data_IF_314771055963
#
_entry.id   IF_314771055963
#
_cell.length_a   1.000
_cell.length_b   1.000
_cell.length_c   1.000
_cell.angle_alpha   90.00
_cell.angle_beta   90.00
_cell.angle_gamma   90.00
#
_symmetry.space_group_name_H-M   'P 1'
#
loop_
_entity.id
_entity.type
_entity.pdbx_description
1 polymer ?
#
# COMPACT_ATOMS: atom_id res chain seq x y z
N UNK A 1 -24.43 5.72 16.25
CA UNK A 1 -23.18 4.76 16.46
C UNK A 1 -21.85 5.28 15.61
N UNK A 2 -20.80 5.74 16.65
CA UNK A 2 -19.58 6.63 16.60
C UNK A 2 -18.61 5.83 15.40
N UNK A 3 -18.22 6.49 14.89
CA UNK A 3 -17.75 6.45 12.99
C UNK A 3 -16.23 5.63 13.78
N UNK A 4 -15.93 5.73 14.45
CA UNK A 4 -14.61 4.93 15.34
C UNK A 4 -15.07 3.34 15.38
N UNK A 5 -15.67 3.04 16.52
CA UNK A 5 -16.27 1.94 16.45
C UNK A 5 -16.55 1.02 14.78
N UNK A 6 -17.52 1.65 14.06
CA UNK A 6 -17.73 1.39 12.44
C UNK A 6 -16.43 0.85 11.76
N UNK A 7 -15.62 1.94 12.08
CA UNK A 7 -13.91 1.58 11.08
C UNK A 7 -13.22 0.29 12.12
N UNK A 8 -13.18 0.55 13.67
CA UNK A 8 -12.72 -0.96 13.78
C UNK A 8 -13.00 -1.78 13.52
N UNK A 9 -14.56 -2.33 13.42
CA UNK A 9 -15.56 -3.51 13.50
C UNK A 9 -15.40 -3.76 12.16
N UNK A 10 -15.09 -2.73 10.83
CA UNK A 10 -15.29 -2.89 9.50
C UNK A 10 -14.61 -4.48 9.19
N UNK A 11 -15.34 -5.06 7.96
CA UNK A 11 -14.33 -6.27 7.80
C UNK A 11 -15.19 -5.92 6.08
N UNK A 12 -14.36 -5.78 5.15
CA UNK A 12 -14.21 -5.47 3.80
C UNK A 12 -14.44 -6.61 3.23
N UNK A 13 -15.25 -6.70 2.23
CA UNK A 13 -15.67 -7.92 1.16
C UNK A 13 -14.45 -7.86 0.22
N UNK A 14 -13.27 -8.59 0.07
CA UNK A 14 -12.25 -8.60 -0.94
C UNK A 14 -12.92 -9.56 -2.51
N UNK A 15 -12.78 -8.85 -3.26
CA UNK A 15 -13.10 -8.65 -4.77
C UNK A 15 -11.81 -9.63 -5.70
N UNK A 16 -12.31 -10.20 -6.59
CA UNK A 16 -11.28 -10.49 -7.41
C UNK A 16 -11.70 -10.18 -8.41
N UNK A 17 -11.12 -9.38 -9.16
CA UNK A 17 -11.63 -8.81 -10.76
C UNK A 17 -11.19 -9.92 -12.09
N UNK A 18 -11.85 -9.58 -13.01
CA UNK A 18 -11.47 -10.87 -14.33
C UNK A 18 -10.22 -10.57 -14.45
N UNK A 19 -9.31 -11.61 -14.31
CA UNK A 19 -8.29 -11.65 -15.59
C UNK A 19 -7.75 -11.00 -16.74
N UNK A 20 -6.89 -9.89 -16.53
CA UNK A 20 -6.30 -9.47 -17.89
C UNK A 20 -5.14 -10.11 -18.23
N UNK A 21 -5.00 -10.20 -19.46
CA UNK A 21 -3.63 -10.75 -20.39
C UNK A 21 -2.91 -9.40 -20.74
N UNK A 22 -1.88 -8.91 -20.59
CA UNK A 22 -1.13 -8.48 -21.14
C UNK A 22 -0.02 -8.77 -22.06
N UNK A 23 0.08 -8.72 -23.43
CA UNK A 23 1.00 -9.57 -23.78
C UNK A 23 1.93 -8.52 -24.70
N UNK A 24 3.28 -8.85 -24.17
CA UNK A 24 4.20 -8.22 -25.53
C UNK A 24 4.54 -8.96 -26.36
N UNK A 25 4.39 -8.32 -27.65
CA UNK A 25 4.37 -9.06 -28.85
C UNK A 25 6.01 -9.31 -28.85
N UNK A 26 7.03 -8.55 -28.61
CA UNK A 26 8.31 -8.08 -28.95
C UNK A 26 9.28 -9.39 -28.06
N UNK A 27 8.54 -9.97 -27.06
CA UNK A 27 8.98 -10.96 -25.84
C UNK A 27 8.73 -12.17 -25.66
N UNK A 28 7.51 -12.62 -26.71
CA UNK A 28 6.65 -14.04 -26.39
C UNK A 28 6.15 -14.60 -24.79
N UNK A 29 6.43 -12.87 -24.13
CA UNK A 29 5.55 -12.91 -22.60
C UNK A 29 4.44 -12.06 -22.60
N UNK A 30 3.45 -13.59 -21.63
CA UNK A 30 1.98 -12.86 -21.34
C UNK A 30 2.02 -13.11 -19.88
N UNK A 31 1.84 -11.65 -19.50
CA UNK A 31 1.33 -11.80 -18.05
C UNK A 31 -0.04 -11.63 -17.42
N UNK A 32 -0.50 -12.06 -17.09
CA UNK A 32 -1.93 -12.81 -16.85
C UNK A 32 -1.97 -11.52 -15.10
N UNK A 33 -2.76 -10.75 -15.13
CA UNK A 33 -3.05 -9.58 -14.21
C UNK A 33 -4.48 -9.54 -13.79
N UNK A 34 -4.62 -10.20 -11.73
CA UNK A 34 -5.69 -9.89 -11.72
C UNK A 34 -5.62 -8.91 -10.95
N UNK A 35 -6.48 -7.81 -10.69
CA UNK A 35 -6.66 -6.79 -9.78
C UNK A 35 -7.87 -7.42 -8.60
N UNK A 36 -6.90 -7.23 -7.33
CA UNK A 36 -7.33 -7.66 -6.03
C UNK A 36 -8.25 -5.94 -5.55
N UNK A 37 -9.67 -6.05 -5.06
CA UNK A 37 -10.53 -4.63 -4.28
C UNK A 37 -10.50 -5.31 -3.56
N UNK A 38 -11.14 -4.16 -2.35
CA UNK A 38 -12.58 -4.44 -1.25
C UNK A 38 -13.34 -3.45 -1.84
N UNK A 39 -14.49 -3.60 -1.49
CA UNK A 39 -15.93 -2.85 -0.90
C UNK A 39 -15.72 -2.31 0.41
N UNK A 40 -15.86 -0.75 0.75
CA UNK A 40 -15.72 -0.26 1.80
C UNK A 40 -17.11 -0.05 2.11
N UNK A 41 -17.30 0.14 3.31
CA UNK A 41 -18.59 1.12 4.27
C UNK A 41 -19.64 1.38 3.18
N UNK A 42 -19.23 1.91 2.04
CA UNK A 42 -20.20 2.75 1.48
C UNK A 42 -20.38 2.09 0.11
N UNK A 43 -20.27 0.51 -0.32
CA UNK A 43 -20.16 -0.35 -1.33
C UNK A 43 -19.00 0.08 -2.28
N UNK A 44 -17.97 1.27 -2.25
CA UNK A 44 -17.16 1.75 -3.35
C UNK A 44 -15.54 0.54 -3.36
N UNK A 45 -15.78 0.18 -4.68
CA UNK A 45 -14.78 0.06 -4.87
C UNK A 45 -12.91 0.52 -4.46
N UNK A 46 -12.26 -0.32 -3.88
CA UNK A 46 -10.85 0.03 -3.21
C UNK A 46 -9.91 -0.56 -3.40
N UNK A 47 -8.81 -0.35 -5.00
CA UNK A 47 -7.73 -1.16 -5.47
C UNK A 47 -7.41 -1.63 -4.29
N UNK A 48 -6.61 -2.58 -4.29
CA UNK A 48 -5.60 -3.18 -3.28
C UNK A 48 -4.19 -3.74 -4.21
N UNK A 49 -4.23 -4.58 -5.02
CA UNK A 49 -2.64 -4.94 -5.54
C UNK A 49 -3.33 -5.57 -7.11
N UNK A 50 -2.05 -6.12 -7.60
CA UNK A 50 -2.64 -7.04 -8.72
C UNK A 50 -1.63 -8.39 -8.63
N UNK A 51 -2.20 -9.36 -8.51
CA UNK A 51 -1.57 -10.20 -8.57
C UNK A 51 -1.19 -10.92 -10.22
N UNK A 52 -0.15 -10.59 -10.65
CA UNK A 52 0.63 -11.28 -11.47
C UNK A 52 1.13 -12.69 -11.54
N UNK A 53 0.54 -13.16 -12.65
CA UNK A 53 1.64 -14.21 -13.23
C UNK A 53 2.21 -14.30 -14.21
N UNK A 54 3.23 -14.48 -14.44
CA UNK A 54 4.14 -14.94 -15.57
C UNK A 54 3.78 -16.23 -16.17
N UNK A 55 4.19 -17.04 -17.71
CA UNK A 55 4.24 -17.72 -17.97
C UNK A 55 5.41 -18.68 -17.44
N UNK A 56 6.11 -18.57 -16.08
CA UNK A 56 6.98 -19.63 -15.46
C UNK A 56 6.34 -20.01 -14.56
N UNK A 57 6.22 -21.31 -14.07
CA UNK A 57 5.00 -21.71 -12.90
C UNK A 57 5.81 -20.81 -11.31
N UNK A 58 7.41 -21.27 -11.65
CA UNK A 58 8.50 -20.61 -10.44
C UNK A 58 7.65 -18.95 -9.70
N UNK A 59 7.59 -18.40 -10.68
CA UNK A 59 7.13 -17.16 -10.00
C UNK A 59 6.01 -16.90 -9.26
N UNK A 60 4.83 -17.66 -9.73
CA UNK A 60 3.63 -17.65 -9.01
C UNK A 60 3.66 -17.32 -7.62
N UNK A 61 4.51 -18.42 -6.82
CA UNK A 61 4.41 -19.09 -5.82
C UNK A 61 4.44 -17.69 -4.75
N UNK A 62 5.32 -16.80 -5.16
CA UNK A 62 6.32 -15.55 -4.32
C UNK A 62 5.29 -14.57 -4.46
N UNK A 63 4.33 -14.47 -5.75
CA UNK A 63 3.46 -13.56 -5.55
C UNK A 63 2.32 -13.93 -5.05
N UNK A 64 1.58 -14.72 -4.67
CA UNK A 64 0.24 -15.17 -3.82
C UNK A 64 0.87 -15.12 -2.44
N UNK A 65 2.08 -15.06 -1.88
CA UNK A 65 2.42 -15.27 -1.00
C UNK A 65 2.81 -13.58 -0.48
N UNK A 66 3.17 -12.47 -1.26
CA UNK A 66 3.25 -10.77 -1.36
C UNK A 66 1.48 -10.91 -1.18
N UNK A 67 0.68 -11.45 -1.96
CA UNK A 67 -0.61 -11.04 -1.72
C UNK A 67 -1.34 -11.11 -0.60
N UNK A 68 -0.86 -12.34 -0.13
CA UNK A 68 -1.45 -13.08 1.21
C UNK A 68 -1.43 -12.15 2.26
N UNK A 69 0.35 -11.60 2.21
CA UNK A 69 0.92 -10.37 2.85
C UNK A 69 -0.02 -9.44 3.20
N UNK A 70 -0.32 -8.69 2.09
CA UNK A 70 -1.01 -7.55 1.94
C UNK A 70 -2.16 -7.44 2.46
N UNK A 71 -2.70 -8.85 2.19
CA UNK A 71 -4.32 -9.03 2.52
C UNK A 71 -4.46 -9.09 3.99
N UNK A 72 -3.14 -9.54 4.58
CA UNK A 72 -3.07 -9.65 6.17
C UNK A 72 -3.05 -8.45 6.76
N UNK A 73 -2.08 -7.75 6.11
CA UNK A 73 -2.03 -6.44 6.79
C UNK A 73 -2.74 -5.26 6.34
N UNK A 74 -3.72 -5.57 5.59
CA UNK A 74 -5.15 -4.92 5.35
C UNK A 74 -6.02 -4.99 6.65
N UNK A 75 -6.31 -6.30 6.78
CA UNK A 75 -7.05 -7.03 7.83
C UNK A 75 -6.82 -5.98 9.26
N UNK A 76 -5.38 -6.36 9.46
CA UNK A 76 -4.70 -6.28 10.47
C UNK A 76 -5.14 -4.65 10.95
N UNK A 77 -4.90 -3.77 9.92
CA UNK A 77 -5.40 -2.49 10.24
C UNK A 77 -6.49 -1.65 9.46
N UNK A 78 -7.90 -2.90 10.14
CA UNK A 78 -9.41 -2.39 9.57
C UNK A 78 -9.29 -1.67 8.49
N UNK A 79 -8.83 -2.22 7.29
CA UNK A 79 -8.91 -1.54 6.14
C UNK A 79 -8.45 0.18 5.70
N UNK A 80 -8.17 0.22 6.96
CA UNK A 80 -7.46 2.11 6.63
C UNK A 80 -6.35 2.27 6.17
N UNK A 81 -5.70 0.85 5.98
CA UNK A 81 -4.68 1.42 5.16
C UNK A 81 -3.74 -0.44 5.13
N UNK A 82 -2.99 -0.39 4.05
CA UNK A 82 -2.12 -1.74 4.69
C UNK A 82 -0.68 -1.14 4.02
N UNK A 83 0.33 -1.80 4.51
CA UNK A 83 2.18 -2.35 4.20
C UNK A 83 2.65 -2.65 3.31
N UNK A 84 3.28 -2.24 2.96
CA UNK A 84 4.34 -3.67 1.72
C UNK A 84 5.18 -4.20 2.38
N UNK A 85 5.54 -4.02 3.53
CA UNK A 85 6.93 -4.58 4.15
C UNK A 85 6.38 -4.88 5.28
N UNK A 86 6.76 -6.38 5.94
CA UNK A 86 6.27 -6.56 7.24
C UNK A 86 6.85 -6.58 8.21
N UNK A 87 8.26 -5.80 8.37
CA UNK A 87 9.22 -5.17 9.26
C UNK A 87 8.27 -4.20 10.37
N UNK A 88 8.01 -3.15 8.76
CA UNK A 88 7.31 -2.41 9.92
C UNK A 88 6.04 -2.04 8.72
N UNK A 89 4.71 -2.70 9.43
CA UNK A 89 3.34 -2.71 8.65
C UNK A 89 2.34 -2.00 9.97
N UNK A 90 2.65 -1.58 11.32
CA UNK A 90 2.13 -0.02 11.37
C UNK A 90 3.17 1.02 11.54
N UNK A 91 2.16 2.18 10.59
CA UNK A 91 2.12 3.02 10.36
C UNK A 91 2.79 4.13 11.34
N UNK A 92 2.23 4.12 12.59
CA UNK A 92 2.60 5.12 13.43
C UNK A 92 3.46 5.00 14.38
N UNK A 93 3.90 3.46 14.49
CA UNK A 93 4.90 2.98 14.93
C UNK A 93 6.39 3.34 14.28
N UNK A 94 6.24 3.41 12.99
CA UNK A 94 6.95 3.49 11.92
C UNK A 94 7.34 4.86 11.90
N UNK A 95 6.48 6.24 11.83
CA UNK A 95 6.57 7.24 11.87
C UNK A 95 7.39 7.99 13.19
N UNK A 96 6.85 7.16 14.14
CA UNK A 96 7.22 7.41 15.79
C UNK A 96 8.98 6.94 15.79
N UNK A 97 9.33 5.84 15.26
CA UNK A 97 10.57 5.64 15.24
C UNK A 97 11.76 6.85 14.51
N UNK A 98 10.95 6.70 13.19
CA UNK A 98 11.82 8.36 12.28
C UNK A 98 12.11 8.99 13.32
N UNK A 99 10.77 9.68 13.82
CA UNK A 99 10.86 10.92 14.87
C UNK A 99 11.76 11.07 15.97
N UNK A 100 11.78 9.82 16.40
CA UNK A 100 12.33 9.91 17.58
C UNK A 100 14.13 9.38 17.77
N UNK A 101 14.84 8.68 16.49
CA UNK A 101 15.71 8.62 15.88
C UNK A 101 16.53 10.18 14.91
N UNK A 102 15.35 11.06 14.60
CA UNK A 102 15.67 12.14 13.72
C UNK A 102 15.92 11.61 12.20
N UNK A 103 15.63 10.34 11.78
CA UNK A 103 15.67 10.02 10.33
C UNK A 103 15.29 11.22 9.70
N UNK A 104 15.64 11.16 8.24
CA UNK A 104 15.48 12.19 7.48
C UNK A 104 14.73 10.78 6.40
N UNK A 105 13.29 10.97 5.64
CA UNK A 105 12.34 10.59 4.61
C UNK A 105 13.21 11.03 2.96
N UNK A 106 13.02 9.88 1.94
CA UNK A 106 13.26 10.14 0.97
C UNK A 106 12.54 9.71 -0.18
N UNK A 107 12.20 10.59 -1.04
CA UNK A 107 11.41 10.29 -2.11
C UNK A 107 11.76 9.67 -3.16
N UNK A 108 12.00 8.45 -3.63
CA UNK A 108 12.15 8.10 -4.85
C UNK A 108 11.16 8.41 -5.92
N UNK A 109 11.38 9.78 -6.02
CA UNK A 109 10.29 10.28 -6.71
C UNK A 109 9.01 11.31 -5.93
N UNK A 110 7.94 11.43 -5.96
CA UNK A 110 6.77 11.71 -5.12
C UNK A 110 6.57 11.14 -3.58
N UNK A 111 6.72 11.51 -2.80
CA UNK A 111 5.65 10.20 -1.64
C UNK A 111 4.47 10.04 -1.58
N UNK A 112 3.58 11.23 -2.10
CA UNK A 112 2.35 10.50 -1.82
C UNK A 112 2.03 10.68 -3.40
N UNK A 113 1.48 9.15 -3.84
CA UNK A 113 1.34 8.91 -4.94
C UNK A 113 -0.18 8.39 -5.23
N UNK A 114 -0.74 9.14 -6.27
CA UNK A 114 -2.59 9.09 -6.54
C UNK A 114 -3.03 8.38 -7.63
N UNK A 115 -3.47 7.06 -7.47
CA UNK A 115 -3.99 6.47 -8.20
C UNK A 115 -4.96 7.05 -9.44
N UNK A 116 -5.56 7.01 -10.68
CA UNK A 116 -6.17 7.94 -11.28
C UNK A 116 -7.76 8.08 -10.66
N UNK A 117 -8.19 7.31 -10.18
CA UNK A 117 -9.74 7.23 -9.53
C UNK A 117 -9.40 8.03 -7.78
N UNK A 118 -8.45 8.27 -7.60
CA UNK A 118 -7.78 9.14 -6.15
C UNK A 118 -8.69 8.13 -4.85
N UNK A 119 -9.57 7.16 -4.65
CA UNK A 119 -9.80 6.07 -3.93
C UNK A 119 -8.70 6.04 -3.22
N UNK A 120 -7.25 6.15 -3.28
CA UNK A 120 -6.36 5.88 -2.12
C UNK A 120 -5.19 6.77 -2.41
N UNK A 121 -4.06 6.95 -1.47
CA UNK A 121 -2.99 7.41 -1.28
C UNK A 121 -1.75 6.42 -1.26
N UNK A 122 -0.60 6.62 -2.11
CA UNK A 122 0.07 5.31 -1.38
C UNK A 122 1.31 6.31 -1.25
N UNK A 123 1.69 6.50 0.49
CA UNK A 123 2.99 6.93 0.93
C UNK A 123 4.00 5.85 0.57
N UNK A 124 5.34 6.09 0.04
CA UNK A 124 6.45 5.50 0.02
C UNK A 124 7.42 6.72 -0.01
N UNK A 125 8.71 5.40 0.05
CA UNK A 125 10.02 6.23 0.07
C UNK A 125 11.09 5.35 0.87
N UNK A 126 12.11 5.72 1.20
CA UNK A 126 13.46 5.15 1.78
C UNK A 126 13.95 6.03 3.05
N UNK A 127 13.96 5.75 4.21
CA UNK A 127 14.79 5.98 5.16
C UNK A 127 16.19 6.45 5.19
N UNK A 128 16.74 7.41 4.84
CA UNK A 128 17.92 7.80 4.38
C UNK A 128 19.09 6.83 4.88
N UNK A 129 18.77 7.07 6.52
CA UNK A 129 20.13 7.06 7.10
C UNK A 129 20.01 5.32 7.34
N UNK A 130 19.19 4.75 7.30
CA UNK A 130 19.47 3.07 6.69
C UNK A 130 19.28 2.37 5.60
N UNK A 131 18.83 3.09 4.49
CA UNK A 131 18.47 2.71 3.29
C UNK A 131 16.94 1.93 3.16
N UNK A 132 16.43 1.89 4.30
CA UNK A 132 15.15 1.02 4.62
C UNK A 132 14.02 1.64 3.67
N UNK A 133 13.47 0.60 2.71
CA UNK A 133 12.22 1.40 2.00
C UNK A 133 10.91 1.34 2.61
N UNK A 134 9.91 2.07 2.62
CA UNK A 134 8.53 1.90 2.96
C UNK A 134 7.33 1.87 2.03
N UNK A 135 6.45 1.56 2.46
CA UNK A 135 5.21 1.60 1.37
C UNK A 135 4.49 1.56 1.94
N UNK A 136 3.65 2.73 2.09
CA UNK A 136 1.77 2.09 2.51
C UNK A 136 0.80 2.76 1.45
N UNK A 137 0.03 2.00 1.70
CA UNK A 137 -1.58 2.64 0.96
C UNK A 137 -2.46 3.07 1.44
N UNK A 138 -3.00 3.75 1.89
CA UNK A 138 -3.89 4.65 3.20
C UNK A 138 -5.48 5.02 2.30
N UNK A 139 -6.76 4.19 2.80
CA UNK A 139 -7.63 4.34 2.09
C UNK A 139 -8.48 5.22 2.94
N UNK A 140 -8.25 5.86 4.39
CA UNK A 140 -9.13 6.38 4.95
C UNK A 140 -8.70 7.96 5.19
N UNK A 141 -9.47 8.70 5.04
CA UNK A 141 -9.14 10.21 4.78
C UNK A 141 -8.70 11.16 6.14
N UNK A 142 -9.20 10.30 7.13
CA UNK A 142 -8.95 10.95 8.59
C UNK A 142 -7.10 10.51 8.94
N UNK A 143 -7.43 9.21 8.63
CA UNK A 143 -5.43 9.04 8.93
C UNK A 143 -4.77 9.37 7.92
N UNK A 144 -5.10 9.74 6.48
CA UNK A 144 -4.28 10.61 5.60
C UNK A 144 -4.07 12.15 6.18
N UNK A 145 -5.08 12.84 6.97
CA UNK A 145 -4.41 14.03 7.44
C UNK A 145 -3.74 14.13 8.81
N UNK A 146 -3.52 12.61 9.68
CA UNK A 146 -2.62 12.60 10.51
C UNK A 146 -1.90 11.92 10.25
N UNK A 147 -1.41 11.57 9.44
CA UNK A 147 -0.19 11.26 8.36
C UNK A 147 0.88 12.65 8.00
N UNK A 148 -0.32 14.01 7.30
CA UNK A 148 0.25 15.00 7.13
C UNK A 148 0.81 15.94 8.27
N UNK A 149 0.06 15.77 9.02
CA UNK A 149 0.35 16.66 10.07
C UNK A 149 1.41 15.90 10.77
N UNK A 150 1.89 14.71 11.04
CA UNK A 150 2.94 14.01 11.65
C UNK A 150 4.05 14.09 10.90
N UNK A 151 3.82 14.25 9.22
CA UNK A 151 5.16 14.78 8.26
C UNK A 151 5.70 16.25 8.81
N UNK A 152 5.06 17.17 8.94
CA UNK A 152 5.28 18.60 9.47
C UNK A 152 6.68 18.53 10.59
N UNK A 153 6.60 17.23 11.49
CA UNK A 153 7.63 17.31 12.38
C UNK A 153 9.06 16.59 11.86
N UNK A 154 8.62 15.67 10.89
CA UNK A 154 9.79 15.03 10.19
C UNK A 154 10.47 15.60 8.80
N UNK A 155 12.02 15.42 9.03
CA UNK A 155 12.72 16.01 7.81
C UNK A 155 12.43 15.34 6.58
N UNK A 156 12.50 15.63 5.27
CA UNK A 156 12.08 15.21 4.07
C UNK A 156 12.76 15.77 3.08
N UNK A 157 13.43 14.84 2.22
CA UNK A 157 14.72 15.14 1.01
C UNK A 157 14.02 14.42 -0.05
N UNK A 158 14.15 14.94 -1.58
CA UNK A 158 13.84 14.11 -2.65
C UNK A 158 15.34 13.75 -2.98
N UNK A 159 14.86 12.52 -3.64
CA UNK A 159 16.40 11.71 -4.41
C UNK A 159 16.73 12.86 -5.29
N UNK A 160 18.17 13.00 -5.30
CA UNK A 160 18.79 13.23 -6.25
C UNK A 160 18.45 12.27 -7.71
N UNK A 161 17.88 12.81 -8.68
CA UNK A 161 17.73 11.70 -9.75
C UNK A 161 19.53 11.71 -10.54
#
# INVERSE_FOLDING_TARGET
MDNHYRNITFKGDILKEKPMVISDHARHASIIIVPYLFLDINGEKKFICNLMRGTDESSGRDVRLETAKILRSLRRHHFLYFSGYEGNDDMDKFLGEVMKKKHTLLANGNFLQYPVNRESVSFTGTVRETGEPFFFRIYDRELFLHLLYVLRGIKREKAKI
#
